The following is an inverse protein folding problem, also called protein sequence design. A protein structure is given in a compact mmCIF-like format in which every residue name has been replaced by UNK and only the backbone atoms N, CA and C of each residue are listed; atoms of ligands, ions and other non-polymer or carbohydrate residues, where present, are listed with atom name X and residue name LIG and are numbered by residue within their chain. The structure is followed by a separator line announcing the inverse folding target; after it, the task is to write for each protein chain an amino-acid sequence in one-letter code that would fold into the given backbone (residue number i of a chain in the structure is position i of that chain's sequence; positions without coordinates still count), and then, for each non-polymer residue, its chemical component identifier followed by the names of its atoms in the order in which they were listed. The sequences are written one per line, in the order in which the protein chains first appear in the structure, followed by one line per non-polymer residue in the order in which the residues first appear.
data_IF_319553697036
#
_entry.id   IF_319553697036
#
_cell.length_a   1.000
_cell.length_b   1.000
_cell.length_c   1.000
_cell.angle_alpha   90.00
_cell.angle_beta   90.00
_cell.angle_gamma   90.00
#
_symmetry.space_group_name_H-M   'P 1'
#
loop_
_entity.id
_entity.type
_entity.pdbx_description
1 polymer ?
#
# COMPACT_ATOMS: atom_id res chain seq x y z
N UNK A 1 12.75 -48.00 34.77
CA UNK A 1 11.64 -48.70 33.24
C UNK A 1 12.43 -48.21 32.09
N UNK A 2 12.90 -48.86 31.41
CA UNK A 2 13.95 -48.85 30.13
C UNK A 2 12.76 -49.09 28.79
N UNK A 3 13.34 -47.83 28.01
CA UNK A 3 13.55 -47.95 26.75
C UNK A 3 13.98 -46.47 26.35
N UNK A 4 14.93 -47.19 25.46
CA UNK A 4 16.04 -46.14 24.26
C UNK A 4 15.63 -46.96 23.37
N UNK A 5 14.84 -46.39 22.17
CA UNK A 5 15.16 -46.81 20.94
C UNK A 5 16.16 -45.89 20.21
N UNK A 6 16.87 -45.83 20.08
CA UNK A 6 17.76 -45.02 19.04
C UNK A 6 17.96 -46.29 17.35
N UNK A 7 17.45 -45.06 16.16
CA UNK A 7 17.68 -45.64 14.53
C UNK A 7 17.68 -44.08 14.17
N UNK A 8 18.37 -42.98 13.33
CA UNK A 8 19.67 -43.09 12.57
C UNK A 8 18.84 -43.26 11.09
N UNK A 9 18.34 -41.75 10.49
CA UNK A 9 18.69 -41.75 8.95
C UNK A 9 18.21 -40.16 8.68
N UNK A 10 18.82 -39.12 7.74
CA UNK A 10 19.32 -38.13 7.15
C UNK A 10 18.36 -37.77 6.15
N UNK A 11 17.79 -37.05 5.89
CA UNK A 11 17.48 -36.34 4.48
C UNK A 11 16.93 -35.02 4.87
N UNK A 12 17.60 -34.13 4.36
CA UNK A 12 17.00 -32.51 4.71
C UNK A 12 15.62 -32.29 4.03
N UNK A 13 14.31 -31.65 4.56
CA UNK A 13 13.34 -31.34 3.69
C UNK A 13 13.05 -29.99 4.29
N UNK A 14 13.69 -29.00 3.70
CA UNK A 14 13.21 -27.40 3.37
C UNK A 14 11.90 -26.97 3.61
N UNK A 15 11.03 -26.68 4.18
CA UNK A 15 9.22 -25.90 3.99
C UNK A 15 9.43 -25.24 5.28
N UNK A 16 9.78 -23.98 5.25
CA UNK A 16 9.58 -22.55 5.92
C UNK A 16 7.84 -22.88 6.78
N UNK A 17 7.93 -23.49 7.29
CA UNK A 17 6.01 -23.63 8.29
C UNK A 17 5.90 -22.02 8.58
N UNK A 18 5.04 -21.47 7.44
CA UNK A 18 4.38 -20.25 7.97
C UNK A 18 3.50 -20.13 8.88
N UNK A 19 4.22 -19.53 9.81
CA UNK A 19 3.58 -19.32 11.47
C UNK A 19 2.11 -18.08 10.95
N UNK A 20 0.83 -18.88 10.89
CA UNK A 20 -0.38 -18.21 10.76
C UNK A 20 -0.69 -17.33 11.93
N UNK A 21 0.01 -16.53 12.44
CA UNK A 21 -0.92 -15.46 13.37
C UNK A 21 -2.02 -14.72 13.20
N UNK A 22 -3.00 -15.72 13.69
CA UNK A 22 -4.45 -15.45 13.77
C UNK A 22 -4.43 -13.66 14.41
N UNK A 23 -4.09 -12.41 13.94
CA UNK A 23 -3.87 -11.37 14.43
C UNK A 23 -5.40 -11.32 14.52
N UNK A 24 -5.84 -11.31 15.56
CA UNK A 24 -7.16 -9.98 15.97
C UNK A 24 -6.82 -9.02 14.97
N UNK A 25 -8.46 -8.30 14.41
CA UNK A 25 -8.13 -7.14 14.25
C UNK A 25 -7.40 -6.21 14.66
N UNK A 26 -6.32 -5.60 15.00
CA UNK A 26 -6.08 -4.59 15.72
C UNK A 26 -6.40 -3.38 14.47
N UNK A 27 -6.72 -2.27 14.78
CA UNK A 27 -6.98 -1.18 14.11
C UNK A 27 -5.28 -0.67 14.12
N UNK A 28 -4.92 -1.48 12.74
CA UNK A 28 -3.58 -1.24 12.10
C UNK A 28 -3.78 -0.59 11.22
N UNK A 29 -3.39 1.22 11.36
CA UNK A 29 -2.91 1.64 10.22
C UNK A 29 -1.88 0.92 9.63
N UNK A 30 -2.23 0.80 8.20
CA UNK A 30 -1.52 0.19 7.48
C UNK A 30 -0.26 0.94 7.29
N UNK A 31 1.25 0.31 7.03
CA UNK A 31 2.15 0.83 6.92
C UNK A 31 2.41 1.83 5.48
N UNK A 32 1.45 1.01 4.19
CA UNK A 32 1.37 1.62 3.01
C UNK A 32 0.68 3.06 3.29
N UNK A 33 -0.45 2.87 4.03
CA UNK A 33 -1.26 4.36 4.34
C UNK A 33 -0.58 5.51 4.98
N UNK A 34 0.31 4.95 6.27
CA UNK A 34 1.11 5.80 6.57
C UNK A 34 2.26 6.39 5.99
N UNK A 35 2.86 5.38 4.91
CA UNK A 35 3.90 6.01 4.17
C UNK A 35 3.38 7.20 3.18
N UNK A 36 2.17 6.48 2.60
CA UNK A 36 1.25 7.47 1.44
C UNK A 36 1.57 8.91 2.14
N UNK A 37 0.72 9.09 3.46
CA UNK A 37 0.10 9.95 3.69
C UNK A 37 1.75 10.97 4.10
N UNK A 38 2.52 10.07 4.39
CA UNK A 38 3.95 10.77 5.35
C UNK A 38 4.72 11.46 3.57
N UNK A 39 4.31 11.05 2.08
CA UNK A 39 4.76 10.47 1.08
C UNK A 39 4.43 12.72 0.94
N UNK A 40 3.00 12.89 1.09
CA UNK A 40 2.53 13.67 0.46
C UNK A 40 2.61 14.54 1.53
N UNK A 41 2.72 14.59 2.66
CA UNK A 41 3.39 15.71 3.45
C UNK A 41 4.70 16.33 3.35
N UNK A 42 5.49 15.04 3.03
CA UNK A 42 7.06 15.82 3.15
C UNK A 42 7.03 16.82 1.71
N UNK A 43 6.19 16.29 0.71
CA UNK A 43 6.07 16.57 -0.76
C UNK A 43 5.48 18.33 -0.77
N UNK A 44 4.78 18.71 0.41
CA UNK A 44 4.15 19.91 0.83
C UNK A 44 3.03 20.22 0.97
N UNK A 45 2.54 18.77 0.65
CA UNK A 45 0.62 18.66 0.54
C UNK A 45 0.27 19.17 2.16
N UNK A 46 -0.29 19.71 2.76
CA UNK A 46 -1.62 19.95 3.89
C UNK A 46 -3.40 19.69 3.19
N UNK A 47 -3.56 19.07 4.57
CA UNK A 47 -5.14 18.61 4.30
C UNK A 47 -5.66 19.21 5.49
N UNK A 48 -7.18 19.09 5.95
CA UNK A 48 -7.49 19.25 7.28
C UNK A 48 -7.34 18.60 8.20
N UNK A 49 -7.29 18.72 9.28
CA UNK A 49 -7.16 17.44 10.57
C UNK A 49 -8.05 16.35 10.09
N UNK A 50 -7.84 14.98 10.53
CA UNK A 50 -9.24 14.01 10.19
C UNK A 50 -9.58 13.69 8.77
N UNK A 51 -8.83 14.19 7.81
CA UNK A 51 -9.09 14.22 6.01
C UNK A 51 -8.43 13.16 6.03
N UNK A 52 -7.27 12.44 6.77
CA UNK A 52 -5.92 11.01 6.25
C UNK A 52 -6.97 10.32 5.57
N UNK A 53 -8.13 9.59 6.08
CA UNK A 53 -8.93 8.63 5.03
C UNK A 53 -9.24 9.01 4.29
N UNK A 54 -9.73 10.60 3.60
CA UNK A 54 -9.96 11.08 2.43
C UNK A 54 -8.72 10.63 1.35
N UNK A 55 -7.58 11.24 2.17
CA UNK A 55 -6.43 10.96 1.24
C UNK A 55 -6.09 9.78 0.54
N UNK A 56 -6.20 8.53 1.64
CA UNK A 56 -6.07 7.32 1.59
C UNK A 56 -7.00 6.99 0.63
N UNK A 57 -8.45 7.04 0.56
CA UNK A 57 -9.14 6.63 -0.30
C UNK A 57 -8.88 7.09 -1.68
N UNK A 58 -8.51 8.34 -1.73
CA UNK A 58 -8.22 8.75 -3.13
C UNK A 58 -6.93 7.52 -3.75
N UNK A 59 -6.20 7.67 -2.92
CA UNK A 59 -4.53 7.06 -2.96
C UNK A 59 -4.47 5.40 -3.79
N UNK A 60 -6.14 5.13 -2.75
CA UNK A 60 -6.33 3.70 -3.69
C UNK A 60 -7.16 3.46 -4.60
N UNK A 61 -7.85 4.98 -4.94
CA UNK A 61 -8.56 4.82 -5.71
C UNK A 61 -7.89 5.41 -7.56
N UNK A 62 -5.99 5.94 -7.39
CA UNK A 62 -5.33 5.92 -8.52
C UNK A 62 -5.09 4.46 -8.83
N UNK A 63 -4.87 3.34 -7.65
CA UNK A 63 -4.56 2.58 -8.30
C UNK A 63 -5.67 1.66 -9.06
N UNK A 64 -6.95 2.03 -8.82
CA UNK A 64 -8.07 1.26 -9.35
C UNK A 64 -8.11 2.03 -10.80
N UNK A 65 -7.77 3.10 -10.75
CA UNK A 65 -7.78 3.66 -12.20
C UNK A 65 -6.87 3.12 -13.42
N UNK A 66 -5.58 2.89 -12.61
CA UNK A 66 -4.60 2.06 -13.08
C UNK A 66 -4.99 0.91 -13.18
N UNK A 67 -5.86 -0.11 -12.38
CA UNK A 67 -5.82 -1.20 -12.97
C UNK A 67 -7.11 -1.30 -13.81
N UNK A 68 -7.75 -0.31 -13.64
CA UNK A 68 -9.40 0.00 -15.02
C UNK A 68 -8.79 0.65 -16.51
N UNK A 69 -7.21 0.60 -16.66
CA UNK A 69 -6.80 1.22 -18.34
C UNK A 69 -6.70 2.59 -18.24
N UNK A 70 -6.98 3.66 -17.38
CA UNK A 70 -6.93 4.86 -17.16
C UNK A 70 -5.71 5.46 -17.61
N UNK A 71 -5.79 6.54 -18.51
CA UNK A 71 -4.63 7.52 -18.62
C UNK A 71 -4.35 8.42 -17.75
N UNK A 72 -2.64 9.06 -17.40
CA UNK A 72 -2.73 9.84 -16.64
C UNK A 72 -3.40 11.28 -16.25
N UNK A 73 -3.79 11.38 -17.80
CA UNK A 73 -4.36 12.95 -17.36
C UNK A 73 -6.05 12.50 -16.93
N UNK A 74 -7.04 11.30 -16.92
CA UNK A 74 -8.27 10.94 -16.61
C UNK A 74 -7.78 11.17 -14.88
N UNK A 75 -6.57 9.94 -14.70
CA UNK A 75 -6.01 10.16 -12.98
C UNK A 75 -5.87 11.23 -12.58
N UNK A 76 -5.56 12.49 -13.39
CA UNK A 76 -5.13 13.41 -12.94
C UNK A 76 -6.41 14.12 -12.25
N UNK A 77 -7.31 14.68 -13.60
CA UNK A 77 -8.42 15.21 -13.28
C UNK A 77 -9.02 14.74 -12.16
N UNK A 78 -9.25 13.49 -12.05
CA UNK A 78 -10.12 12.62 -10.85
C UNK A 78 -9.70 12.34 -9.80
N UNK A 79 -8.47 13.19 -9.39
CA UNK A 79 -7.93 13.30 -8.18
C UNK A 79 -7.58 14.65 -7.69
N UNK A 80 -8.20 15.67 -8.84
CA UNK A 80 -8.20 17.16 -9.01
C UNK A 80 -9.77 17.35 -8.03
N UNK A 81 -10.60 16.92 -8.64
CA UNK A 81 -12.05 16.46 -8.77
C UNK A 81 -12.20 15.84 -6.85
N UNK A 82 -11.35 15.17 -6.76
CA UNK A 82 -11.71 14.84 -5.35
C UNK A 82 -11.20 15.40 -4.28
N UNK A 83 -10.17 15.79 -4.35
CA UNK A 83 -9.15 16.74 -3.48
C UNK A 83 -9.34 17.74 -3.55
N UNK A 84 -9.59 18.42 -4.61
CA UNK A 84 -9.55 20.18 -4.67
C UNK A 84 -8.36 20.93 -5.35
N UNK A 85 -7.72 19.80 -5.85
CA UNK A 85 -5.87 20.12 -5.81
C UNK A 85 -5.55 20.75 -7.24
N UNK A 86 -4.62 21.26 -7.09
CA UNK A 86 -3.38 21.53 -8.60
C UNK A 86 -3.00 20.46 -9.56
N UNK A 87 -2.80 20.91 -10.61
CA UNK A 87 -2.89 19.44 -11.13
C UNK A 87 -0.82 19.57 -10.46
N UNK A 88 -0.47 19.88 -10.49
CA UNK A 88 0.78 19.53 -9.78
C UNK A 88 0.65 18.79 -7.86
N UNK A 89 -0.30 19.04 -7.34
CA UNK A 89 -0.77 18.73 -5.97
C UNK A 89 -1.40 17.04 -6.43
N UNK A 90 -2.30 17.09 -7.56
CA UNK A 90 -2.69 15.70 -7.98
C UNK A 90 -1.25 15.01 -8.36
N UNK A 91 -0.43 14.92 -9.23
CA UNK A 91 0.51 14.51 -9.33
C UNK A 91 1.46 13.62 -8.48
N UNK A 92 1.60 15.07 -7.16
CA UNK A 92 2.26 15.17 -6.27
C UNK A 92 1.44 13.28 -5.49
N UNK A 93 0.20 13.73 -5.41
CA UNK A 93 -0.87 11.86 -4.75
C UNK A 93 -0.27 10.91 -5.65
N UNK A 94 -0.30 11.09 -7.13
CA UNK A 94 -0.93 9.93 -8.08
C UNK A 94 0.73 9.25 -7.75
N UNK A 95 1.46 10.22 -7.74
CA UNK A 95 3.08 9.37 -7.74
C UNK A 95 3.41 8.66 -6.16
N UNK A 96 2.97 9.55 -5.24
CA UNK A 96 2.86 9.00 -4.05
C UNK A 96 2.03 7.51 -3.51
N UNK A 97 1.07 7.48 -4.33
CA UNK A 97 0.23 6.41 -4.17
C UNK A 97 0.49 5.12 -5.07
N UNK A 98 0.99 5.69 -6.62
CA UNK A 98 1.90 4.82 -7.13
C UNK A 98 2.64 3.90 -6.35
N UNK A 99 3.44 4.27 -5.85
CA UNK A 99 4.56 3.93 -5.01
C UNK A 99 4.35 3.39 -3.61
N UNK A 100 3.47 3.44 -3.36
CA UNK A 100 2.53 2.97 -1.90
C UNK A 100 1.91 1.21 -1.94
N UNK A 101 1.18 1.78 -2.91
CA UNK A 101 -0.09 0.94 -3.20
C UNK A 101 0.25 -0.02 -4.19
N UNK A 102 0.89 0.93 -5.38
CA UNK A 102 0.34 -0.24 -6.72
C UNK A 102 1.83 -0.36 -7.78
N UNK A 103 3.16 -0.18 -6.92
CA UNK A 103 4.35 0.08 -7.60
C UNK A 103 4.42 -0.81 -8.73
N UNK A 104 3.64 -1.41 -9.24
CA UNK A 104 3.84 -2.54 -10.64
C UNK A 104 3.39 -1.33 -11.48
N UNK A 105 2.39 -0.77 -11.53
CA UNK A 105 1.79 0.41 -12.21
C UNK A 105 2.99 1.58 -12.68
N UNK A 106 3.77 1.74 -11.91
CA UNK A 106 5.15 2.67 -12.07
C UNK A 106 5.21 3.13 -13.62
N UNK A 107 5.17 1.93 -14.55
CA UNK A 107 5.22 2.20 -15.94
C UNK A 107 4.22 3.42 -16.38
N UNK A 108 3.18 3.53 -16.34
CA UNK A 108 1.94 4.18 -16.41
C UNK A 108 2.27 6.06 -15.80
N UNK A 109 2.97 6.16 -15.41
CA UNK A 109 3.52 6.95 -15.09
C UNK A 109 4.24 8.20 -16.21
#
# INVERSE_FOLDING_TARGET
MKNTARLSGPIAVGLAAFVVLATAPSANADPADDNFLRALTQRGLSWPGGNDQTMINVGHAVCSDWAGGDTMAQTVDDVQKALGLSTNGAGTVIGAATASYCPEFRSKM
#
